data_IF_297306603866
#
_entry.id   IF_297306603866
#
_cell.length_a   1.000
_cell.length_b   1.000
_cell.length_c   1.000
_cell.angle_alpha   90.00
_cell.angle_beta   90.00
_cell.angle_gamma   90.00
#
_symmetry.space_group_name_H-M   'P 1'
#
loop_
_entity.id
_entity.type
_entity.pdbx_description
1 polymer ?
#
# COMPACT_ATOMS: atom_id res chain seq x y z
N UNK A 1 0.60 -27.18 1.40
CA UNK A 1 0.61 -25.47 1.15
C UNK A 1 1.64 -24.95 -0.08
N UNK A 2 1.28 -24.82 -0.79
CA UNK A 2 2.76 -24.56 -1.94
C UNK A 2 2.62 -23.45 -2.25
N UNK A 3 3.21 -22.39 -1.65
CA UNK A 3 3.51 -20.94 -2.16
C UNK A 3 3.90 -20.74 -3.32
N UNK A 4 3.56 -19.98 -4.24
CA UNK A 4 4.01 -19.85 -5.75
C UNK A 4 5.68 -19.34 -5.67
N UNK A 5 5.78 -18.55 -6.48
CA UNK A 5 7.26 -17.95 -6.62
C UNK A 5 7.58 -17.38 -5.73
N UNK A 6 8.97 -17.63 -5.16
CA UNK A 6 9.64 -16.63 -3.77
C UNK A 6 10.30 -15.31 -5.01
N UNK A 7 9.90 -14.02 -4.27
CA UNK A 7 10.54 -13.11 -4.78
C UNK A 7 11.68 -12.39 -3.96
N UNK A 8 11.33 -11.47 -3.06
CA UNK A 8 12.08 -10.97 -2.08
C UNK A 8 12.14 -12.03 -0.61
N UNK A 9 13.82 -11.67 -0.02
CA UNK A 9 13.76 -11.84 1.22
C UNK A 9 13.32 -10.55 2.27
N UNK A 10 13.35 -11.13 3.63
CA UNK A 10 13.28 -9.94 4.61
C UNK A 10 14.84 -9.11 4.71
N UNK A 11 15.82 -9.63 4.36
CA UNK A 11 16.98 -8.94 4.36
C UNK A 11 16.71 -7.85 3.30
N UNK A 12 16.59 -8.33 2.06
CA UNK A 12 16.68 -7.26 1.09
C UNK A 12 15.41 -6.23 1.25
N UNK A 13 14.07 -6.87 1.58
CA UNK A 13 13.24 -5.57 1.76
C UNK A 13 13.82 -4.37 2.80
N UNK A 14 14.04 -5.35 3.92
CA UNK A 14 14.65 -4.28 5.31
C UNK A 14 15.57 -3.57 4.68
N UNK A 15 16.83 -3.66 4.00
CA UNK A 15 17.77 -3.01 3.38
C UNK A 15 17.34 -1.73 2.38
N UNK A 16 16.42 -2.14 1.51
CA UNK A 16 16.11 -1.29 0.64
C UNK A 16 14.76 -0.10 1.64
N UNK A 17 13.86 -0.45 2.34
CA UNK A 17 13.52 0.64 3.51
C UNK A 17 14.35 1.51 3.91
N UNK A 18 15.79 0.91 4.09
CA UNK A 18 16.45 1.87 4.93
C UNK A 18 16.85 2.28 3.83
N UNK A 19 17.56 2.32 2.80
CA UNK A 19 17.87 2.99 1.53
C UNK A 19 16.73 4.11 1.35
N UNK A 20 15.54 3.38 1.39
CA UNK A 20 14.70 4.98 0.62
C UNK A 20 14.23 5.70 2.60
N UNK A 21 14.48 5.50 3.39
CA UNK A 21 14.49 6.51 4.34
C UNK A 21 15.59 7.40 4.33
N UNK A 22 16.62 7.37 3.81
CA UNK A 22 18.17 7.88 3.64
C UNK A 22 17.62 8.91 2.01
N UNK A 23 16.77 8.08 1.74
CA UNK A 23 15.85 8.88 0.20
C UNK A 23 15.33 10.23 0.89
N UNK A 24 14.42 9.73 0.82
CA UNK A 24 13.04 10.73 1.60
C UNK A 24 13.69 11.58 2.78
N UNK A 25 14.76 11.16 3.45
CA UNK A 25 15.51 12.38 4.89
C UNK A 25 16.30 13.05 4.28
N UNK A 26 17.25 12.82 3.38
CA UNK A 26 18.02 14.01 2.11
C UNK A 26 16.79 14.95 1.05
N UNK A 27 15.81 14.65 0.64
CA UNK A 27 14.82 15.49 0.31
C UNK A 27 14.36 16.54 0.93
N UNK A 28 13.39 16.45 2.14
CA UNK A 28 13.28 17.02 3.26
C UNK A 28 13.59 17.74 4.19
N UNK A 29 14.98 17.10 4.34
CA UNK A 29 16.32 17.53 5.23
C UNK A 29 15.66 17.81 6.95
N UNK A 30 15.64 18.38 7.41
CA UNK A 30 15.28 18.95 8.68
C UNK A 30 13.19 18.73 9.14
N UNK A 31 13.02 19.00 8.51
CA UNK A 31 11.57 19.12 8.21
C UNK A 31 10.99 17.90 7.61
N UNK A 32 10.70 16.86 8.19
CA UNK A 32 9.37 15.77 7.81
C UNK A 32 8.40 16.11 7.06
N UNK A 33 7.86 15.10 6.39
CA UNK A 33 6.47 15.42 5.98
C UNK A 33 5.51 14.93 6.86
N UNK A 34 4.07 15.10 7.07
CA UNK A 34 3.34 13.96 7.81
C UNK A 34 3.01 12.90 6.93
N UNK A 35 3.63 11.85 7.25
CA UNK A 35 3.62 10.12 6.86
C UNK A 35 1.83 10.25 7.11
N UNK A 36 1.44 9.28 5.63
CA UNK A 36 0.04 8.95 5.62
C UNK A 36 0.19 7.17 5.28
N UNK A 37 0.04 6.45 6.24
CA UNK A 37 0.05 5.15 5.93
C UNK A 37 -1.55 4.63 5.20
N UNK A 38 -1.12 3.91 4.01
CA UNK A 38 -1.98 3.83 3.97
C UNK A 38 -2.66 1.75 3.77
N UNK A 39 -3.66 1.77 4.55
CA UNK A 39 -3.81 0.16 5.54
C UNK A 39 -4.91 -0.21 4.85
N UNK A 40 -5.02 -1.52 4.49
CA UNK A 40 -4.28 -2.68 6.02
C UNK A 40 -2.91 -3.13 5.42
N UNK A 41 -3.14 -3.52 4.03
CA UNK A 41 -1.72 -3.93 3.25
C UNK A 41 -0.85 -3.14 3.42
N UNK A 42 -0.43 -1.62 3.49
CA UNK A 42 0.94 -0.44 3.67
C UNK A 42 1.36 -1.05 5.19
N UNK A 43 0.62 -1.68 6.28
CA UNK A 43 0.98 -1.37 7.58
C UNK A 43 2.48 -2.04 8.54
N UNK A 44 3.09 -3.20 7.76
CA UNK A 44 4.50 -3.64 7.88
C UNK A 44 5.61 -2.79 7.19
N UNK A 45 5.16 -2.10 6.19
CA UNK A 45 6.17 -1.26 5.46
C UNK A 45 6.06 0.08 5.80
N UNK A 46 5.17 0.58 5.98
CA UNK A 46 4.93 1.83 6.97
C UNK A 46 5.38 2.05 8.17
N UNK A 47 5.29 0.98 9.18
CA UNK A 47 6.02 0.73 10.36
C UNK A 47 7.62 0.60 10.89
N UNK A 48 8.08 0.09 9.40
CA UNK A 48 9.25 -0.10 9.23
C UNK A 48 9.99 1.16 8.82
N UNK A 49 9.13 1.67 7.79
CA UNK A 49 9.83 3.23 6.96
C UNK A 49 9.90 3.86 7.79
N UNK A 50 8.79 4.27 8.98
CA UNK A 50 8.75 5.65 10.05
C UNK A 50 9.82 5.66 10.67
N UNK A 51 10.21 4.19 11.35
CA UNK A 51 11.87 3.56 12.38
C UNK A 51 13.08 4.07 11.66
N UNK A 52 13.14 4.40 10.57
CA UNK A 52 13.97 4.59 9.78
C UNK A 52 14.18 6.05 9.51
N UNK A 53 13.29 6.43 9.49
CA UNK A 53 12.67 8.05 9.58
C UNK A 53 12.79 8.94 10.78
N UNK A 54 13.31 8.73 11.77
CA UNK A 54 13.28 9.28 13.08
C UNK A 54 12.44 9.07 13.93
N UNK A 55 12.40 9.90 15.35
CA UNK A 55 11.57 10.21 16.24
C UNK A 55 10.52 11.53 15.91
N UNK A 56 10.79 12.36 14.84
CA UNK A 56 10.12 13.82 15.19
C UNK A 56 9.53 13.89 14.06
N UNK A 57 8.31 12.45 13.29
CA UNK A 57 7.65 12.04 12.08
C UNK A 57 6.37 12.48 12.79
N UNK A 58 5.27 13.46 12.15
CA UNK A 58 4.42 12.65 12.38
C UNK A 58 3.11 11.61 11.64
N UNK A 59 3.11 10.80 12.29
CA UNK A 59 2.40 9.58 11.29
C UNK A 59 1.03 9.71 11.48
N UNK A 60 -0.41 9.26 10.37
CA UNK A 60 -1.58 9.28 10.40
C UNK A 60 -1.63 7.81 9.72
N UNK A 61 -2.57 7.23 9.81
CA UNK A 61 -3.26 5.93 8.78
C UNK A 61 -4.51 5.92 8.25
N UNK A 62 -4.67 6.20 7.07
CA UNK A 62 -5.97 5.82 6.41
C UNK A 62 -6.26 4.59 5.81
N UNK A 63 -7.60 4.50 5.84
CA UNK A 63 -8.14 2.98 5.43
C UNK A 63 -9.23 3.67 4.21
N UNK A 64 -8.91 2.52 3.06
CA UNK A 64 -9.62 2.76 1.64
C UNK A 64 -9.66 1.67 1.23
N UNK A 65 -12.06 1.51 1.39
CA UNK A 65 -12.52 0.67 0.68
C UNK A 65 -12.66 1.02 -0.28
N UNK A 66 -12.79 -0.09 -1.19
CA UNK A 66 -13.70 -0.12 -2.60
C UNK A 66 -14.71 -0.34 -2.32
N UNK A 67 -15.73 0.67 -2.66
CA UNK A 67 -17.00 0.51 -2.75
C UNK A 67 -17.62 -0.11 -3.99
N UNK A 68 -18.76 -0.29 -3.93
CA UNK A 68 -18.97 -0.67 -5.56
C UNK A 68 -20.31 -0.30 -5.84
N UNK A 69 -20.40 0.74 -6.45
CA UNK A 69 -21.22 2.36 -6.82
C UNK A 69 -22.36 1.48 -7.72
N UNK A 70 -23.89 1.49 -7.94
CA UNK A 70 -24.55 0.79 -8.77
C UNK A 70 -25.22 1.43 -10.05
N UNK A 71 -23.97 2.42 -10.27
CA UNK A 71 -24.18 3.31 -11.47
C UNK A 71 -22.89 2.88 -12.08
N UNK A 72 -23.08 2.30 -13.50
CA UNK A 72 -22.17 1.82 -14.87
C UNK A 72 -20.47 2.45 -14.88
N UNK A 73 -19.64 2.43 -14.09
CA UNK A 73 -18.31 2.70 -13.70
C UNK A 73 -17.26 2.13 -12.88
N UNK A 74 -16.25 1.74 -12.22
CA UNK A 74 -15.40 1.45 -11.34
C UNK A 74 -15.78 1.60 -10.31
N UNK A 75 -14.99 0.43 -9.57
CA UNK A 75 -14.95 0.49 -8.13
C UNK A 75 -14.65 1.98 -7.59
N UNK A 76 -15.25 2.92 -6.65
CA UNK A 76 -14.88 3.58 -5.77
C UNK A 76 -13.92 3.37 -4.81
N UNK A 77 -13.26 3.33 -4.84
CA UNK A 77 -12.32 3.72 -3.02
C UNK A 77 -12.47 5.17 -2.54
N UNK A 78 -13.95 4.67 -1.35
CA UNK A 78 -14.07 5.46 -0.14
C UNK A 78 -13.15 5.19 1.05
N UNK A 79 -12.25 6.38 1.20
CA UNK A 79 -11.75 6.45 2.63
C UNK A 79 -12.49 6.68 3.47
N UNK A 80 -12.75 5.60 4.54
CA UNK A 80 -13.34 5.78 6.09
C UNK A 80 -12.62 6.77 6.80
N UNK A 81 -13.71 7.82 7.30
CA UNK A 81 -13.83 8.77 7.27
C UNK A 81 -12.53 9.69 7.98
N UNK A 82 -11.80 10.31 7.30
CA UNK A 82 -10.57 11.09 7.55
C UNK A 82 -10.95 12.72 8.33
N UNK A 83 -10.78 13.24 9.60
CA UNK A 83 -11.15 14.40 9.56
C UNK A 83 -9.83 15.50 9.99
N UNK A 84 -8.44 14.79 9.37
CA UNK A 84 -7.11 15.83 9.57
C UNK A 84 -7.16 16.58 8.66
N UNK A 85 -6.27 17.44 9.37
CA UNK A 85 -6.04 19.07 8.83
C UNK A 85 -4.88 19.01 8.40
N UNK A 86 -4.61 19.18 7.28
CA UNK A 86 -3.43 18.88 6.61
C UNK A 86 -3.02 20.35 5.43
N UNK A 87 -3.55 21.56 6.21
CA UNK A 87 -3.09 22.80 6.00
C UNK A 87 -2.18 22.93 6.37
N UNK A 88 -1.21 23.76 5.53
CA UNK A 88 0.27 24.15 5.48
C UNK A 88 1.18 23.06 5.68
N UNK A 89 0.83 21.31 5.64
CA UNK A 89 1.53 20.23 5.87
C UNK A 89 2.26 19.86 4.31
N UNK A 90 3.50 19.32 4.29
CA UNK A 90 3.89 18.55 3.13
C UNK A 90 3.40 17.21 3.67
N UNK A 91 3.08 16.09 2.77
CA UNK A 91 2.20 14.98 2.53
C UNK A 91 2.94 14.33 2.20
N UNK A 92 3.36 12.58 2.88
CA UNK A 92 3.89 12.14 2.01
C UNK A 92 3.09 10.60 2.26
N UNK A 93 2.22 9.95 1.15
CA UNK A 93 1.74 8.71 1.18
C UNK A 93 2.12 7.44 0.91
N UNK A 94 2.39 6.43 1.88
CA UNK A 94 2.62 5.68 1.65
C UNK A 94 2.49 3.96 1.70
N UNK A 95 2.60 3.27 0.47
CA UNK A 95 1.35 2.36 0.30
C UNK A 95 2.07 1.01 0.24
N UNK A 96 1.58 -0.50 0.06
CA UNK A 96 2.88 -1.82 0.04
C UNK A 96 2.59 -1.55 -1.07
N UNK A 97 1.93 -1.48 -2.48
CA UNK A 97 1.65 -1.58 -3.96
C UNK A 97 1.24 -0.49 -4.73
N UNK A 98 1.90 -0.08 -5.85
CA UNK A 98 1.31 0.24 -7.41
C UNK A 98 0.90 -0.54 -7.85
N UNK A 99 -0.46 -0.78 -7.89
CA UNK A 99 -1.07 -1.63 -8.83
C UNK A 99 -1.83 -0.88 -10.24
N UNK A 100 -2.90 -0.62 -9.89
CA UNK A 100 -3.83 -0.16 -10.54
C UNK A 100 -4.24 1.90 -10.52
N UNK A 101 -2.97 2.09 -9.41
CA UNK A 101 -3.31 3.30 -9.15
C UNK A 101 -4.57 4.33 -8.57
N UNK A 102 -5.52 3.80 -8.86
CA UNK A 102 -6.49 4.06 -8.37
C UNK A 102 -7.08 4.37 -6.57
N UNK A 103 -6.23 3.36 -5.84
CA UNK A 103 -6.05 4.14 -3.75
C UNK A 103 -5.55 5.15 -3.98
N UNK A 104 -3.97 5.11 -4.72
CA UNK A 104 -3.05 6.13 -4.55
C UNK A 104 -3.66 7.74 -4.91
N UNK A 105 -4.13 7.66 -6.22
CA UNK A 105 -5.11 8.68 -6.72
C UNK A 105 -5.96 9.54 -5.96
N UNK A 106 -6.71 8.20 -5.22
CA UNK A 106 -8.11 8.14 -4.40
C UNK A 106 -7.17 9.57 -3.08
N UNK A 107 -6.40 8.68 -2.26
CA UNK A 107 -5.53 9.07 -1.32
C UNK A 107 -4.98 10.46 -1.54
N UNK A 108 -4.40 10.86 -2.95
CA UNK A 108 -3.53 12.07 -3.41
C UNK A 108 -5.13 12.94 -3.28
N UNK A 109 -5.61 13.16 -3.83
CA UNK A 109 -6.93 13.94 -3.94
C UNK A 109 -7.76 14.12 -2.66
N UNK A 110 -7.78 13.35 -2.00
CA UNK A 110 -7.80 13.92 -0.51
C UNK A 110 -6.83 14.11 0.27
N UNK A 111 -6.10 14.43 0.30
CA UNK A 111 -5.05 14.56 0.93
C UNK A 111 -4.67 16.42 0.74
N UNK A 112 -4.95 16.45 -0.70
CA UNK A 112 -5.08 17.94 -1.07
C UNK A 112 -6.56 18.60 -0.86
N UNK A 113 -7.49 18.04 -0.81
CA UNK A 113 -8.79 18.76 -0.50
C UNK A 113 -8.90 18.87 0.84
N UNK A 114 -7.77 18.20 1.46
CA UNK A 114 -7.36 18.48 3.14
C UNK A 114 -6.72 19.47 3.77
N UNK A 115 -6.07 20.31 2.29
CA UNK A 115 -5.13 21.41 2.41
C UNK A 115 -3.06 21.22 2.31
N UNK A 116 -3.10 19.80 1.84
CA UNK A 116 -1.56 19.76 1.81
C UNK A 116 -1.48 20.97 0.77
N UNK A 117 -0.07 20.94 1.28
CA UNK A 117 1.32 22.20 0.42
C UNK A 117 1.49 21.02 -0.69
N UNK A 118 2.00 19.98 -0.56
CA UNK A 118 2.67 19.15 -1.32
C UNK A 118 2.39 17.25 -0.59
N UNK A 119 2.08 16.85 -1.61
CA UNK A 119 1.70 15.34 -1.51
C UNK A 119 2.11 14.66 -2.40
N UNK A 120 3.46 13.87 -1.70
CA UNK A 120 4.34 12.67 -2.84
C UNK A 120 3.88 11.46 -2.29
N UNK A 121 4.00 10.56 -3.11
CA UNK A 121 4.08 9.00 -3.28
C UNK A 121 5.34 8.08 -2.67
N UNK A 122 5.39 6.72 -1.50
CA UNK A 122 6.26 6.07 -1.56
C UNK A 122 5.75 5.00 -1.55
N UNK A 123 5.64 3.81 -2.76
CA UNK A 123 5.00 2.61 -2.51
C UNK A 123 6.89 1.04 -2.34
N UNK A 124 6.09 0.33 -1.40
CA UNK A 124 7.12 -0.79 -1.44
C UNK A 124 7.42 -1.06 -3.02
N UNK A 125 6.22 -1.87 -3.35
CA UNK A 125 6.49 -2.47 -4.46
C UNK A 125 5.75 -1.21 -5.74
N UNK A 126 6.29 -1.84 -6.94
CA UNK A 126 5.75 -1.45 -8.18
C UNK A 126 5.41 -2.64 -9.23
N UNK A 127 4.14 -2.69 -9.82
CA UNK A 127 3.38 -3.72 -10.88
C UNK A 127 4.46 -3.33 -12.38
N UNK A 128 4.83 -3.66 -13.22
CA UNK A 128 5.40 -3.48 -14.67
C UNK A 128 3.98 -2.79 -14.96
N UNK A 129 2.45 -3.44 -15.18
CA UNK A 129 1.23 -3.11 -15.50
C UNK A 129 1.48 -1.66 -15.18
N UNK A 130 1.75 -1.43 -14.31
CA UNK A 130 1.51 0.19 -13.78
C UNK A 130 2.50 1.62 -14.10
N UNK A 131 3.27 0.84 -15.55
CA UNK A 131 3.54 2.04 -16.22
C UNK A 131 3.33 2.46 -17.14
N UNK A 132 2.80 3.89 -17.12
CA UNK A 132 2.54 5.30 -17.52
C UNK A 132 1.30 5.42 -16.77
N UNK A 133 0.97 4.89 -15.79
CA UNK A 133 -0.05 5.37 -15.10
C UNK A 133 0.02 6.94 -14.47
N UNK A 134 -0.99 7.61 -14.34
CA UNK A 134 -1.25 8.91 -13.98
C UNK A 134 -0.29 9.30 -12.66
N UNK A 135 -0.51 8.34 -11.83
CA UNK A 135 0.25 8.54 -10.10
C UNK A 135 1.54 7.54 -10.66
N UNK A 136 2.43 8.68 -9.98
CA UNK A 136 4.08 8.56 -10.23
C UNK A 136 4.64 8.36 -9.29
N UNK A 137 4.63 7.05 -8.20
CA UNK A 137 5.58 7.42 -6.66
C UNK A 137 6.71 8.11 -7.50
N UNK A 138 7.21 8.87 -6.35
CA UNK A 138 8.86 9.35 -6.50
C UNK A 138 9.81 8.10 -5.84
N UNK A 139 9.14 7.45 -4.59
CA UNK A 139 9.98 6.64 -4.14
C UNK A 139 9.09 5.27 -4.28
N UNK A 140 10.30 4.22 -5.10
CA UNK A 140 9.64 2.88 -5.16
C UNK A 140 10.74 2.14 -4.47
N UNK A 141 10.43 0.84 -3.55
CA UNK A 141 11.20 0.08 -3.11
C UNK A 141 11.61 -0.93 -4.41
N UNK A 142 10.66 -1.83 -5.19
CA UNK A 142 11.22 -2.63 -6.35
C UNK A 142 9.54 -3.13 -7.19
N UNK A 143 10.88 -2.93 -8.34
CA UNK A 143 9.75 -3.36 -9.55
C UNK A 143 9.63 -4.37 -9.65
N UNK A 144 8.41 -5.03 -9.92
CA UNK A 144 7.95 -6.40 -9.90
C UNK A 144 6.94 -7.39 -11.16
N UNK A 145 7.23 -8.61 -11.57
CA UNK A 145 6.06 -8.91 -12.64
C UNK A 145 4.40 -8.63 -12.25
N UNK A 146 3.86 -9.07 -13.26
CA UNK A 146 2.91 -9.16 -13.34
C UNK A 146 1.88 -10.19 -12.77
N UNK A 147 1.92 -10.29 -11.20
CA UNK A 147 1.67 -11.46 -10.38
C UNK A 147 0.94 -11.14 -8.83
N UNK A 148 0.02 -11.74 -8.82
CA UNK A 148 -0.41 -11.34 -7.31
C UNK A 148 0.73 -11.99 -6.40
N UNK A 149 0.92 -10.63 -4.87
CA UNK A 149 1.55 -10.94 -4.33
C UNK A 149 1.01 -11.06 -2.75
N UNK A 150 2.00 -11.48 -2.04
CA UNK A 150 1.42 -11.96 -0.65
C UNK A 150 2.53 -11.55 0.54
N UNK A 151 2.47 -11.73 1.59
CA UNK A 151 3.52 -11.17 2.66
C UNK A 151 4.18 -10.36 2.92
N UNK A 152 5.09 -9.60 3.69
CA UNK A 152 5.07 -8.38 4.21
C UNK A 152 4.10 -7.44 4.24
N UNK A 153 3.05 -7.87 4.67
CA UNK A 153 1.48 -7.24 4.66
C UNK A 153 0.86 -7.08 3.86
N UNK A 154 0.84 -7.33 2.47
CA UNK A 154 0.07 -8.39 1.43
C UNK A 154 -0.49 -9.40 1.60
N UNK A 155 -1.68 -9.20 1.55
CA UNK A 155 -2.43 -10.84 1.46
C UNK A 155 -3.30 -11.33 1.24
N UNK A 156 -4.05 -12.90 0.30
CA UNK A 156 -4.62 -12.91 -0.18
C UNK A 156 -5.52 -13.76 0.90
N UNK A 157 -7.10 -13.06 0.92
CA UNK A 157 -8.01 -13.61 2.05
C UNK A 157 -7.93 -13.09 3.75
N UNK A 158 -7.03 -12.55 4.16
CA UNK A 158 -6.90 -11.75 5.24
C UNK A 158 -5.25 -12.94 5.00
N UNK A 159 -5.03 -13.67 5.20
CA UNK A 159 -3.56 -14.93 5.25
C UNK A 159 -2.80 -14.39 4.47
N UNK A 160 -1.49 -14.59 4.82
CA UNK A 160 -0.29 -14.48 4.46
C UNK A 160 0.78 -13.09 4.70
N UNK A 161 0.04 -12.16 5.39
CA UNK A 161 0.37 -10.78 5.68
C UNK A 161 1.80 -11.07 6.58
N UNK A 162 1.94 -12.04 7.77
CA UNK A 162 2.87 -11.81 8.91
C UNK A 162 4.18 -12.49 8.03
N UNK A 163 4.24 -13.32 7.35
CA UNK A 163 5.61 -14.07 6.42
C UNK A 163 6.49 -12.66 5.89
N UNK A 164 7.44 -13.19 6.31
CA UNK A 164 8.47 -11.81 6.14
C UNK A 164 9.28 -11.03 5.32
N UNK A 165 8.54 -12.43 4.08
CA UNK A 165 9.17 -11.79 2.80
C UNK A 165 8.20 -11.96 1.40
N UNK A 166 8.52 -11.38 0.63
CA UNK A 166 7.41 -11.60 -0.56
C UNK A 166 7.40 -12.79 -1.72
N UNK A 167 6.48 -13.14 -1.97
CA UNK A 167 6.07 -14.36 -2.79
C UNK A 167 5.03 -13.92 -3.64
N UNK A 168 5.16 -14.59 -4.79
CA UNK A 168 3.87 -14.41 -5.84
C UNK A 168 3.31 -15.46 -5.58
N UNK A 169 1.92 -15.45 -5.67
CA UNK A 169 0.73 -16.89 -5.04
C UNK A 169 0.53 -17.83 -6.33
N UNK A 170 0.68 -18.56 -6.17
CA UNK A 170 0.91 -19.97 -6.81
C UNK A 170 -0.69 -19.74 -7.89
N UNK A 171 -1.09 -19.98 -8.87
CA UNK A 171 -2.68 -20.01 -9.75
C UNK A 171 -3.61 -20.94 -9.25
N UNK A 172 -3.13 -21.91 -8.57
CA UNK A 172 -3.72 -23.19 -7.96
C UNK A 172 -4.01 -22.84 -6.74
N UNK A 173 -3.02 -21.72 -5.77
CA UNK A 173 -3.54 -21.70 -4.51
C UNK A 173 -4.62 -20.57 -4.48
N UNK A 174 -4.56 -19.14 -5.74
CA UNK A 174 -6.00 -18.53 -5.90
C UNK A 174 -6.69 -19.25 -6.60
N UNK A 175 -6.73 -20.44 -6.98
CA UNK A 175 -8.23 -21.30 -7.30
C UNK A 175 -8.78 -21.26 -6.25
N UNK A 176 -8.00 -22.18 -5.05
CA UNK A 176 -8.53 -22.89 -3.77
C UNK A 176 -9.11 -22.13 -3.23
N UNK A 177 -8.67 -20.66 -2.90
CA UNK A 177 -9.00 -19.76 -1.99
C UNK A 177 -10.53 -19.04 -2.39
N UNK A 178 -10.32 -18.62 -3.56
CA UNK A 178 -11.82 -18.09 -4.47
C UNK A 178 -12.41 -19.21 -4.37
N UNK A 179 -12.40 -20.35 -4.38
CA UNK A 179 -13.51 -21.50 -3.72
C UNK A 179 -13.94 -21.25 -2.57
N UNK A 180 -13.32 -21.44 -1.59
CA UNK A 180 -13.18 -21.24 -0.25
C UNK A 180 -14.11 -20.00 0.45
N UNK A 181 -13.85 -19.14 -0.05
CA UNK A 181 -14.71 -17.54 -0.22
C UNK A 181 -16.06 -17.90 -0.63
N UNK A 182 -16.42 -18.19 -1.88
CA UNK A 182 -17.73 -18.52 -2.55
C UNK A 182 -18.82 -19.74 -1.58
N UNK A 183 -18.02 -20.56 -0.71
CA UNK A 183 -18.16 -21.50 0.24
C UNK A 183 -18.75 -20.82 1.65
N UNK A 184 -18.01 -20.03 2.08
CA UNK A 184 -18.24 -19.06 2.87
C UNK A 184 -19.03 -18.41 3.02
N UNK A 185 -19.20 -17.38 1.64
CA UNK A 185 -20.49 -16.46 1.72
C UNK A 185 -21.83 -17.56 1.32
N UNK A 186 -21.98 -18.28 1.46
CA UNK A 186 -23.53 -19.04 1.22
C UNK A 186 -24.20 -18.44 2.42
N UNK A 187 -25.34 -17.78 2.94
CA UNK A 187 -25.98 -17.32 3.80
C UNK A 187 -26.80 -18.40 4.77
N UNK A 188 -26.67 -18.36 5.31
CA UNK A 188 -26.79 -18.85 6.50
C UNK A 188 -27.99 -17.97 7.01
N UNK A 189 -28.97 -17.96 6.23
CA UNK A 189 -30.29 -17.16 6.62
C UNK A 189 -30.68 -17.81 8.41
N UNK A 190 -30.15 -17.58 9.53
CA UNK A 190 -30.85 -17.09 10.87
C UNK A 190 -30.33 -16.20 11.60
#
# INVERSE_FOLDING_TARGET
MKLGEFLLDSSTIQRRVAELAKEIGAYYGKELPTIIGLLDGGLFFVVDLVRQLGSDVRVICWRLRSYVGTSSSGRVCGLEVCQDDLRGQRVLLVDDILDTGRTLESASRRAWELGATEVELCVLVRKASSSGLSCQPRWIGFEIPDVFVVGYGMDYCGRYRTLPSLWALSPAEERIQAAERTTIQSPRCR
#
